data_IF_118581122557
#
_entry.id   IF_118581122557
#
_cell.length_a   1.000
_cell.length_b   1.000
_cell.length_c   1.000
_cell.angle_alpha   90.00
_cell.angle_beta   90.00
_cell.angle_gamma   90.00
#
_symmetry.space_group_name_H-M   'P 1'
#
loop_
_entity.id
_entity.type
_entity.pdbx_description
1 polymer ?
#
# COMPACT_ATOMS: atom_id res chain seq x y z
N UNK A 1 14.99 -14.06 -8.11
CA UNK A 1 13.81 -13.72 -7.36
C UNK A 1 13.62 -13.20 -6.39
N UNK A 2 14.66 -14.01 -5.26
CA UNK A 2 14.13 -13.38 -3.88
C UNK A 2 14.96 -11.97 -3.81
N UNK A 3 16.05 -11.62 -4.32
CA UNK A 3 16.08 -10.60 -4.63
C UNK A 3 15.46 -9.17 -4.97
N UNK A 4 14.54 -9.82 -6.11
CA UNK A 4 13.69 -9.25 -6.26
C UNK A 4 12.38 -8.48 -5.22
N UNK A 5 11.80 -9.85 -5.08
CA UNK A 5 10.85 -9.52 -3.83
C UNK A 5 11.39 -8.72 -2.93
N UNK A 6 12.15 -8.87 -2.17
CA UNK A 6 13.34 -8.00 -1.41
C UNK A 6 13.26 -6.60 -1.24
N UNK A 7 13.48 -6.58 -2.49
CA UNK A 7 13.64 -5.19 -2.78
C UNK A 7 11.84 -4.39 -3.18
N UNK A 8 10.86 -5.03 -3.68
CA UNK A 8 9.86 -4.82 -3.26
C UNK A 8 9.65 -4.38 -2.23
N UNK A 9 9.71 -5.72 -1.53
CA UNK A 9 9.07 -5.48 -0.02
C UNK A 9 9.83 -4.29 1.00
N UNK A 10 11.21 -3.72 0.94
CA UNK A 10 11.43 -2.56 0.77
C UNK A 10 10.60 -1.67 0.49
N UNK A 11 10.04 -1.41 -0.26
CA UNK A 11 9.02 -0.37 -0.84
C UNK A 11 7.96 0.00 0.16
N UNK A 12 7.73 -1.02 0.55
CA UNK A 12 6.18 -0.95 1.55
C UNK A 12 6.41 -1.32 2.59
N UNK A 13 7.83 -1.48 3.21
CA UNK A 13 8.24 -1.83 4.63
C UNK A 13 8.77 -0.05 5.08
N UNK A 14 8.75 0.21 6.44
CA UNK A 14 8.98 1.41 7.44
C UNK A 14 10.13 2.21 6.96
N UNK A 15 10.06 3.21 6.29
CA UNK A 15 10.79 4.02 5.71
C UNK A 15 10.97 3.94 4.04
N UNK A 16 10.02 2.61 3.25
CA UNK A 16 9.82 2.78 2.30
C UNK A 16 8.82 4.16 1.70
N UNK A 17 8.76 3.75 0.42
CA UNK A 17 8.06 5.06 -0.33
C UNK A 17 6.66 5.09 -0.34
N UNK A 18 6.12 3.66 0.00
CA UNK A 18 4.69 3.44 -0.32
C UNK A 18 4.08 2.79 1.58
N UNK A 19 4.75 2.98 2.41
CA UNK A 19 4.97 2.25 3.65
C UNK A 19 3.24 2.76 4.16
N UNK A 20 2.89 3.45 4.44
CA UNK A 20 1.85 4.31 5.29
C UNK A 20 0.34 3.57 4.31
N UNK A 21 0.72 3.97 3.14
CA UNK A 21 -0.72 2.45 2.15
C UNK A 21 -0.81 1.76 2.21
N UNK A 22 0.37 1.11 2.42
CA UNK A 22 0.52 -0.25 1.96
C UNK A 22 0.23 -1.18 3.19
N UNK A 23 0.46 -0.64 4.49
CA UNK A 23 0.37 -1.21 6.06
C UNK A 23 -0.52 -2.01 5.98
N UNK A 24 -1.34 -3.35 6.19
CA UNK A 24 -2.24 -4.02 6.79
C UNK A 24 -2.39 -4.42 7.62
N UNK A 25 -3.46 -4.86 8.60
CA UNK A 25 -3.16 -5.82 9.86
C UNK A 25 -3.06 -7.18 9.38
N UNK A 26 -3.38 -8.15 8.46
CA UNK A 26 -3.48 -9.45 7.79
C UNK A 26 -2.23 -9.67 7.70
N UNK A 27 -1.97 -8.69 6.49
CA UNK A 27 -1.32 -8.90 4.92
C UNK A 27 0.01 -8.78 4.64
N UNK A 28 0.66 -8.85 3.91
CA UNK A 28 2.09 -8.09 3.90
C UNK A 28 1.84 -8.17 2.33
N UNK A 29 2.13 -6.36 2.20
CA UNK A 29 1.90 -5.98 0.70
C UNK A 29 3.36 -6.22 0.49
N UNK A 30 4.27 -6.05 -1.62
CA UNK A 30 5.53 -6.10 -1.77
C UNK A 30 4.80 -5.56 -3.19
N UNK A 31 5.67 -4.37 -3.52
CA UNK A 31 5.31 -3.71 -4.87
C UNK A 31 5.78 -2.47 -4.85
N UNK A 32 5.23 -1.59 -6.27
CA UNK A 32 6.44 -0.38 -6.91
C UNK A 32 4.96 0.60 -6.93
N UNK A 33 5.73 1.53 -6.54
CA UNK A 33 4.76 2.80 -6.86
C UNK A 33 5.69 3.74 -8.03
N UNK A 34 4.43 4.45 -8.78
CA UNK A 34 5.06 5.06 -9.56
C UNK A 34 3.84 6.49 -10.26
N UNK A 35 4.52 7.64 -10.66
CA UNK A 35 3.49 8.09 -11.38
C UNK A 35 4.07 8.38 -12.51
N UNK A 36 2.82 8.79 -13.85
CA UNK A 36 2.58 8.76 -15.51
C UNK A 36 2.69 9.79 -15.90
N UNK A 37 3.38 10.77 -16.17
CA UNK A 37 3.31 12.05 -17.37
C UNK A 37 2.43 12.15 -17.99
N UNK A 38 1.61 13.37 -18.85
CA UNK A 38 1.07 12.80 -20.17
C UNK A 38 1.08 14.21 -20.72
N UNK A 39 0.96 14.62 -21.80
CA UNK A 39 0.66 16.18 -22.38
C UNK A 39 0.16 17.15 -21.61
N UNK A 40 -1.06 16.63 -21.23
CA UNK A 40 -1.51 17.71 -20.10
C UNK A 40 -0.65 18.01 -18.86
N UNK A 41 -0.56 17.08 -17.78
CA UNK A 41 0.54 17.41 -16.73
C UNK A 41 2.25 17.74 -17.06
N UNK A 42 2.71 17.46 -17.79
CA UNK A 42 3.90 18.07 -18.80
C UNK A 42 3.79 19.43 -18.88
N UNK A 43 2.32 20.10 -19.22
CA UNK A 43 1.62 21.07 -19.35
C UNK A 43 1.49 21.98 -18.09
N UNK A 44 1.22 21.64 -17.15
CA UNK A 44 1.26 21.99 -15.87
C UNK A 44 -0.56 22.37 -15.85
N UNK A 45 -1.64 21.64 -16.61
CA UNK A 45 -2.95 22.17 -16.92
C UNK A 45 -3.96 20.81 -16.41
N UNK A 46 -3.17 19.81 -16.21
CA UNK A 46 -3.43 18.13 -14.91
C UNK A 46 -2.77 17.80 -14.18
N UNK A 47 -3.15 16.77 -13.14
CA UNK A 47 -2.00 16.15 -12.52
C UNK A 47 -1.60 15.03 -13.32
N UNK A 48 -0.58 14.50 -12.99
CA UNK A 48 -0.07 12.98 -13.92
C UNK A 48 -0.63 11.82 -12.94
N UNK A 49 -1.09 10.72 -14.12
CA UNK A 49 -1.48 9.74 -13.31
C UNK A 49 -0.67 8.75 -12.30
N UNK A 50 -1.33 8.35 -11.71
CA UNK A 50 -1.00 7.18 -10.67
C UNK A 50 -1.00 6.22 -10.71
N UNK A 51 -0.15 4.80 -10.27
CA UNK A 51 -0.34 3.85 -10.56
C UNK A 51 0.93 2.82 -9.20
N UNK A 52 0.02 1.44 -9.29
CA UNK A 52 0.85 0.72 -8.30
C UNK A 52 0.89 -0.49 -8.62
N UNK A 53 1.49 -1.63 -9.05
CA UNK A 53 1.72 -2.83 -8.72
C UNK A 53 2.16 -3.39 -7.68
N UNK A 54 1.55 -4.01 -7.39
CA UNK A 54 1.48 -5.13 -5.90
C UNK A 54 0.86 -6.68 -5.67
N UNK A 55 1.81 -7.14 -4.45
CA UNK A 55 1.15 -8.57 -4.44
C UNK A 55 1.08 -8.83 -2.79
N UNK A 56 0.58 -9.21 -2.54
CA UNK A 56 -0.18 -9.51 -1.17
C UNK A 56 -0.47 -10.70 -0.90
N UNK A 57 -0.21 -11.17 0.65
CA UNK A 57 -0.39 -12.54 1.26
C UNK A 57 -0.33 -12.80 2.57
N UNK A 58 -0.28 -13.61 3.05
CA UNK A 58 0.61 -13.74 4.60
C UNK A 58 1.74 -13.67 4.97
N UNK A 59 1.57 -12.59 6.13
CA UNK A 59 2.98 -12.27 6.67
C UNK A 59 4.19 -12.73 6.69
N UNK A 60 5.22 -13.04 5.80
CA UNK A 60 6.64 -14.04 5.42
C UNK A 60 6.32 -15.19 4.52
N UNK A 61 4.95 -15.25 4.08
CA UNK A 61 4.15 -16.32 3.19
C UNK A 61 4.67 -15.75 1.74
N UNK A 62 3.67 -16.78 0.96
CA UNK A 62 3.82 -16.62 -0.47
C UNK A 62 2.90 -15.57 -0.86
N UNK A 63 2.67 -14.88 -1.60
CA UNK A 63 1.41 -13.89 -2.43
C UNK A 63 0.76 -14.56 -2.92
N UNK A 64 -0.57 -14.42 -2.61
CA UNK A 64 -1.69 -15.19 -3.23
C UNK A 64 -3.04 -14.48 -4.00
N UNK A 65 -2.45 -12.96 -4.11
CA UNK A 65 -3.42 -12.20 -5.19
C UNK A 65 -1.99 -10.79 -5.72
N UNK A 66 -2.12 -10.76 -6.90
CA UNK A 66 -1.69 -9.37 -7.59
C UNK A 66 -2.64 -8.71 -7.97
N UNK A 67 -2.45 -7.21 -7.56
CA UNK A 67 -3.51 -6.24 -8.19
C UNK A 67 -2.58 -5.16 -8.76
N UNK A 68 -2.97 -4.35 -9.49
CA UNK A 68 -2.60 -3.35 -10.22
C UNK A 68 -3.97 -2.05 -10.50
N UNK A 69 -2.98 -1.03 -10.01
CA UNK A 69 -4.01 0.45 -9.89
C UNK A 69 -3.53 1.27 -10.85
N UNK A 70 -4.60 1.63 -11.83
CA UNK A 70 -3.87 3.02 -11.94
C UNK A 70 -5.26 3.95 -11.89
N UNK A 71 -4.81 5.32 -11.40
CA UNK A 71 -5.61 6.04 -11.13
C UNK A 71 -5.28 7.19 -12.00
N UNK A 72 -6.25 7.69 -12.81
CA UNK A 72 -5.71 8.94 -14.12
C UNK A 72 -6.03 10.53 -12.97
N UNK A 73 -5.22 11.13 -13.60
CA UNK A 73 -5.15 12.19 -12.95
C UNK A 73 -4.55 11.79 -11.21
N UNK A 74 -4.09 11.19 -11.12
CA UNK A 74 -4.30 10.70 -9.52
C UNK A 74 -2.91 11.50 -8.73
N UNK A 75 -1.78 11.83 -9.52
CA UNK A 75 -0.94 12.23 -8.50
C UNK A 75 0.26 11.31 -8.22
N UNK A 76 0.13 10.72 -7.04
CA UNK A 76 1.18 10.38 -6.59
C UNK A 76 0.56 8.64 -5.91
N UNK A 77 1.43 7.71 -6.99
CA UNK A 77 0.93 6.12 -6.67
C UNK A 77 1.56 6.09 -5.20
N UNK A 78 1.99 6.56 -4.27
CA UNK A 78 1.71 6.02 -3.01
C UNK A 78 0.97 6.96 -2.24
N UNK A 79 0.50 8.07 -2.27
CA UNK A 79 -0.61 8.55 -1.51
C UNK A 79 -2.15 7.96 -2.06
N UNK A 80 -2.34 7.79 -4.03
CA UNK A 80 -3.42 7.71 -4.20
C UNK A 80 -3.44 6.17 -4.81
N UNK A 81 -2.42 5.57 -5.80
CA UNK A 81 -2.86 4.08 -6.20
C UNK A 81 -2.61 3.00 -5.45
N UNK A 82 -1.46 3.56 -4.04
CA UNK A 82 -0.92 2.28 -3.18
C UNK A 82 -2.09 1.79 -1.57
N UNK A 83 -2.82 2.78 -1.18
CA UNK A 83 -3.97 2.63 -0.93
C UNK A 83 -5.18 2.01 -1.29
N UNK A 84 -5.51 2.35 -2.64
CA UNK A 84 -6.67 1.67 -3.49
C UNK A 84 -5.97 -0.44 -4.09
N UNK A 85 -4.75 0.04 -3.74
CA UNK A 85 -4.21 -1.61 -4.19
C UNK A 85 -4.74 -2.36 -2.87
N UNK A 86 -3.85 -1.95 -1.82
CA UNK A 86 -3.51 -2.51 -0.51
C UNK A 86 -5.20 -3.18 0.02
N UNK A 87 -6.14 -2.07 -0.04
CA UNK A 87 -7.80 -2.34 0.29
C UNK A 87 -8.48 -3.54 -0.35
N UNK A 88 -7.70 -3.44 -1.58
CA UNK A 88 -8.71 -4.22 -2.40
C UNK A 88 -7.96 -5.64 -1.98
N UNK A 89 -6.89 -5.85 -2.23
CA UNK A 89 -5.92 -6.81 -1.81
C UNK A 89 -6.64 -7.77 -0.47
N UNK A 90 -6.48 -6.68 0.45
CA UNK A 90 -6.80 -7.17 1.66
C UNK A 90 -8.44 -7.44 2.01
N UNK A 91 -9.00 -6.99 0.84
CA UNK A 91 -10.70 -7.44 0.58
C UNK A 91 -11.05 -8.50 0.56
N UNK A 92 -10.17 -8.82 -0.77
CA UNK A 92 -10.38 -10.20 -1.35
C UNK A 92 -10.05 -11.27 -0.04
N UNK A 93 -8.41 -11.53 0.30
CA UNK A 93 -7.72 -12.07 0.81
C UNK A 93 -8.81 -12.41 2.26
N UNK A 94 -9.76 -11.00 2.99
CA UNK A 94 -10.23 -11.70 4.24
C UNK A 94 -11.40 -12.45 3.44
N UNK A 95 -12.09 -12.11 2.58
CA UNK A 95 -13.35 -12.92 1.69
C UNK A 95 -12.33 -14.31 1.89
N UNK A 96 -11.85 -14.37 0.83
CA UNK A 96 -10.84 -15.66 0.91
C UNK A 96 -11.02 -16.67 1.91
N UNK A 97 -10.41 -16.03 3.03
CA UNK A 97 -10.08 -16.32 4.47
C UNK A 97 -11.07 -16.48 5.48
N UNK A 98 -12.24 -16.05 5.34
CA UNK A 98 -13.60 -16.00 6.13
C UNK A 98 -13.22 -14.69 7.01
N UNK A 99 -12.37 -13.75 6.98
CA UNK A 99 -12.12 -12.72 7.95
C UNK A 99 -13.17 -11.98 7.43
N UNK A 100 -13.69 -11.01 8.74
CA UNK A 100 -14.70 -9.82 8.29
C UNK A 100 -14.00 -8.63 7.98
N UNK A 101 -15.03 -8.19 6.49
CA UNK A 101 -14.35 -6.97 5.30
C UNK A 101 -15.02 -5.64 5.87
N UNK A 102 -15.44 -5.24 6.89
CA UNK A 102 -16.29 -4.50 7.76
C UNK A 102 -14.77 -3.32 8.14
N UNK A 103 -13.84 -3.45 8.71
CA UNK A 103 -12.53 -2.87 8.70
C UNK A 103 -11.07 -2.98 7.74
N UNK A 104 -11.20 -3.18 6.67
CA UNK A 104 -10.69 -2.77 5.47
C UNK A 104 -10.01 -1.70 5.69
N UNK A 105 -9.17 -1.13 6.73
CA UNK A 105 -7.75 -0.51 6.42
C UNK A 105 -6.66 -1.03 6.63
N UNK A 106 -5.67 0.73 5.86
CA UNK A 106 -4.63 1.05 6.00
C UNK A 106 -3.99 1.56 6.92
N UNK A 107 -2.45 1.28 7.49
CA UNK A 107 -1.85 2.45 8.16
C UNK A 107 -2.51 3.80 8.09
N UNK A 108 -2.27 3.93 7.01
CA UNK A 108 -2.53 5.38 6.64
C UNK A 108 -3.89 5.96 7.05
N UNK A 109 -4.82 4.84 6.86
CA UNK A 109 -6.06 5.33 7.29
C UNK A 109 -6.52 5.79 8.98
N UNK A 110 -5.91 4.85 9.72
CA UNK A 110 -5.78 4.95 11.53
C UNK A 110 -4.86 6.26 11.45
N UNK A 111 -3.70 6.45 10.84
CA UNK A 111 -2.70 7.71 11.25
C UNK A 111 -3.65 8.87 11.06
N UNK A 112 -4.40 8.90 10.25
CA UNK A 112 -5.79 10.30 9.57
C UNK A 112 -6.93 10.24 10.56
N UNK A 113 -7.18 9.21 10.74
CA UNK A 113 -8.47 9.17 11.56
C UNK A 113 -8.82 8.19 13.16
N UNK A 114 -7.16 7.84 13.63
CA UNK A 114 -7.59 6.94 14.68
C UNK A 114 -8.54 6.51 15.06
N UNK A 115 -8.06 5.51 16.16
CA UNK A 115 -6.52 5.51 17.15
C UNK A 115 -5.91 4.07 16.03
N UNK A 116 -4.02 4.93 16.42
CA UNK A 116 -3.44 4.08 15.73
C UNK A 116 -3.09 2.57 15.70
N UNK A 117 -3.38 1.72 15.52
CA UNK A 117 -3.78 0.17 16.01
C UNK A 117 -2.27 -0.32 17.04
N UNK A 118 -2.87 -1.27 17.37
CA UNK A 118 -2.17 -1.93 18.42
C UNK A 118 -1.20 -2.84 17.14
N UNK A 119 -1.61 -3.37 16.34
CA UNK A 119 -1.49 -4.10 15.23
C UNK A 119 0.12 -3.69 14.84
N UNK A 120 0.31 -2.87 14.47
CA UNK A 120 1.31 -1.68 14.28
C UNK A 120 2.26 -1.86 15.13
N UNK A 121 2.25 -1.22 16.09
CA UNK A 121 3.21 -0.95 16.98
C UNK A 121 3.63 -2.56 17.15
N UNK A 122 3.05 -3.09 17.73
CA UNK A 122 3.76 -4.66 17.80
C UNK A 122 4.79 -5.18 16.74
N UNK A 123 4.53 -4.52 15.43
CA UNK A 123 5.05 -5.60 14.20
C UNK A 123 6.44 -4.45 13.89
N UNK A 124 6.27 -3.29 14.54
CA UNK A 124 7.12 -2.37 14.25
C UNK A 124 7.20 -1.59 15.43
N UNK A 125 7.57 -2.27 16.59
CA UNK A 125 8.02 -1.58 17.69
C UNK A 125 9.53 -0.15 18.19
N UNK A 126 10.07 -0.67 16.76
CA UNK A 126 11.45 0.52 16.57
C UNK A 126 11.01 1.74 16.00
N UNK A 127 9.67 1.80 14.83
CA UNK A 127 9.05 3.24 14.41
C UNK A 127 8.84 4.00 15.09
N UNK A 128 9.59 5.35 15.34
CA UNK A 128 8.98 6.36 16.19
C UNK A 128 7.92 7.47 14.69
N UNK A 129 7.30 7.16 15.24
CA UNK A 129 6.19 7.76 14.57
C UNK A 129 6.41 9.17 13.71
N UNK A 130 7.28 9.57 12.68
CA UNK A 130 7.29 10.11 11.84
C UNK A 130 5.92 10.62 11.02
N UNK A 131 5.47 11.17 11.21
CA UNK A 131 4.43 12.60 10.36
C UNK A 131 4.61 13.33 9.88
N UNK A 132 5.37 13.49 8.57
CA UNK A 132 5.42 14.98 8.14
C UNK A 132 4.60 15.58 7.26
#
# INVERSE_FOLDING_TARGET
MESLREGLRKVTAPGGTAHFGTALEHWQVLGKTGTAEHGLSQAGLAEPHAWFAGMAGPIGGLPGIVVVVIAEYGESGSATAAPIMAKTADYYLRRKHGIPTDSVQTYLDHVQNGPVPTWYKERYPNVIGAIR
#
